data_IF_253613879608
#
_entry.id   IF_253613879608
#
_cell.length_a   1.000
_cell.length_b   1.000
_cell.length_c   1.000
_cell.angle_alpha   90.00
_cell.angle_beta   90.00
_cell.angle_gamma   90.00
#
_symmetry.space_group_name_H-M   'P 1'
#
loop_
_entity.id
_entity.type
_entity.pdbx_description
1 polymer ?
#
# COMPACT_ATOMS: atom_id res chain seq x y z
N UNK A 1 40.37 -0.08 5.63
CA UNK A 1 38.93 -0.16 4.66
C UNK A 1 38.14 -0.56 5.89
N UNK A 2 37.10 0.37 5.84
CA UNK A 2 36.15 0.88 7.16
C UNK A 2 34.96 0.79 6.42
N UNK A 3 34.01 -0.50 6.60
CA UNK A 3 32.89 -0.56 6.27
C UNK A 3 32.13 0.71 6.78
N UNK A 4 31.36 1.67 5.87
CA UNK A 4 30.60 2.66 6.54
C UNK A 4 29.16 2.09 6.84
N UNK A 5 28.69 1.96 8.13
CA UNK A 5 27.83 1.40 9.08
C UNK A 5 26.93 2.51 8.58
N UNK A 6 26.01 2.49 7.53
CA UNK A 6 24.61 2.87 7.36
C UNK A 6 23.66 3.45 8.06
N UNK A 7 23.82 4.42 9.29
CA UNK A 7 22.67 4.04 9.99
C UNK A 7 21.46 4.33 9.47
N UNK A 8 20.70 3.45 9.32
CA UNK A 8 19.23 3.85 8.87
C UNK A 8 18.96 2.63 10.11
N UNK A 9 18.43 3.76 11.24
CA UNK A 9 18.16 3.63 12.59
C UNK A 9 17.64 4.94 13.12
N UNK A 10 15.81 4.37 13.48
CA UNK A 10 15.14 5.83 13.22
C UNK A 10 13.92 5.84 12.57
N UNK A 11 13.37 4.31 12.32
CA UNK A 11 11.91 4.19 11.90
C UNK A 11 11.87 2.73 12.61
N UNK A 12 11.37 2.73 14.02
CA UNK A 12 11.19 0.90 14.56
C UNK A 12 9.53 0.91 13.45
N UNK A 13 9.70 0.22 12.26
CA UNK A 13 8.83 -0.13 11.41
C UNK A 13 7.88 -0.77 12.49
N UNK A 14 6.23 -0.44 12.56
CA UNK A 14 5.62 -1.43 13.57
C UNK A 14 5.44 -2.72 12.66
N UNK A 15 6.12 -4.12 13.03
CA UNK A 15 5.62 -5.01 12.20
C UNK A 15 4.46 -5.21 11.93
N UNK A 16 4.33 -4.37 10.63
CA UNK A 16 3.06 -4.57 9.28
C UNK A 16 2.43 -5.99 8.60
N UNK A 17 1.38 -6.64 8.94
CA UNK A 17 1.27 -7.84 8.00
C UNK A 17 0.20 -7.63 6.99
N UNK A 18 0.30 -8.13 5.90
CA UNK A 18 -0.75 -7.91 5.05
C UNK A 18 -1.26 -9.14 4.47
N UNK A 19 -2.62 -9.22 4.50
CA UNK A 19 -3.22 -10.34 4.42
C UNK A 19 -3.90 -10.43 2.74
N UNK A 20 -3.45 -10.95 1.56
CA UNK A 20 -4.49 -10.74 0.45
C UNK A 20 -5.73 -11.76 -0.17
N UNK A 21 -6.40 -11.09 -0.55
CA UNK A 21 -8.01 -11.73 -0.73
C UNK A 21 -8.23 -11.38 -2.44
N UNK A 22 -8.78 -12.16 -2.93
CA UNK A 22 -9.73 -11.85 -4.11
C UNK A 22 -10.89 -12.15 -3.62
N UNK A 23 -11.55 -10.84 -4.00
CA UNK A 23 -13.32 -11.06 -3.73
C UNK A 23 -14.18 -11.09 -5.66
N UNK A 24 -15.09 -11.93 -5.04
CA UNK A 24 -15.76 -11.66 -6.48
C UNK A 24 -17.16 -11.05 -6.61
N UNK A 25 -17.83 -10.70 -7.52
CA UNK A 25 -19.07 -10.23 -7.52
C UNK A 25 -20.35 -10.50 -6.75
N UNK A 26 -20.09 -11.96 -6.08
CA UNK A 26 -21.26 -12.89 -5.40
C UNK A 26 -20.68 -11.93 -3.71
N UNK A 27 -19.21 -12.06 -3.36
CA UNK A 27 -19.05 -11.78 -2.31
C UNK A 27 -18.42 -13.09 -1.71
N UNK A 28 -17.79 -14.20 -2.79
CA UNK A 28 -16.94 -14.88 -1.71
C UNK A 28 -15.50 -14.70 -1.89
N UNK A 29 -14.82 -15.15 -1.50
CA UNK A 29 -13.31 -14.83 -1.07
C UNK A 29 -12.27 -15.68 -1.25
N UNK A 30 -11.24 -15.68 -1.97
CA UNK A 30 -10.14 -16.51 -1.95
C UNK A 30 -8.63 -16.41 -1.17
N UNK A 31 -8.05 -16.39 -0.76
CA UNK A 31 -7.06 -16.24 0.01
C UNK A 31 -6.00 -16.31 -1.37
N UNK A 32 -5.56 -15.14 -1.84
CA UNK A 32 -4.50 -15.44 -3.00
C UNK A 32 -2.55 -15.09 -2.10
N UNK A 33 -2.67 -14.34 -0.91
CA UNK A 33 -1.03 -14.00 -0.05
C UNK A 33 -2.11 -14.48 1.22
N UNK A 34 -1.32 -15.50 2.00
CA UNK A 34 -1.47 -15.54 3.70
C UNK A 34 -0.82 -14.46 4.26
N UNK A 35 -1.13 -14.44 5.38
CA UNK A 35 -0.18 -13.00 6.46
C UNK A 35 1.21 -13.23 6.44
N UNK A 36 1.69 -12.21 6.36
CA UNK A 36 2.75 -12.03 5.67
C UNK A 36 3.29 -10.61 6.07
N UNK A 37 4.71 -10.37 6.97
CA UNK A 37 5.16 -9.22 7.36
C UNK A 37 5.70 -8.35 5.98
N UNK A 38 5.39 -7.10 6.29
CA UNK A 38 5.50 -6.03 5.20
C UNK A 38 6.45 -4.97 5.95
N UNK A 39 7.26 -3.87 4.71
CA UNK A 39 7.36 -2.87 5.68
C UNK A 39 6.95 -1.90 4.00
N UNK A 40 5.58 -1.03 5.08
CA UNK A 40 5.26 0.32 4.04
C UNK A 40 6.27 0.67 3.50
N UNK A 41 5.55 1.74 1.98
CA UNK A 41 6.34 2.88 1.46
C UNK A 41 6.08 3.48 2.06
N UNK A 42 7.06 4.62 2.07
CA UNK A 42 6.77 6.15 2.61
C UNK A 42 5.97 6.88 2.09
N UNK A 43 5.57 6.61 1.21
CA UNK A 43 4.81 7.49 -0.19
C UNK A 43 4.41 6.73 -1.20
N UNK A 44 2.81 6.81 -1.22
CA UNK A 44 2.33 6.13 -2.58
C UNK A 44 3.17 6.20 -4.05
N UNK A 45 3.24 4.53 -4.58
CA UNK A 45 3.25 4.93 -6.25
C UNK A 45 2.60 5.45 -7.06
N UNK A 46 2.99 6.82 -7.57
CA UNK A 46 2.67 7.61 -8.37
C UNK A 46 2.34 6.68 -10.36
N UNK A 47 2.60 5.18 -10.11
CA UNK A 47 2.73 4.79 -11.58
C UNK A 47 1.12 4.28 -11.74
N UNK A 48 0.58 4.31 -10.48
CA UNK A 48 -1.09 3.85 -10.60
C UNK A 48 -1.91 4.43 -11.29
N UNK A 49 -2.23 4.88 -13.09
CA UNK A 49 -2.75 5.73 -13.82
C UNK A 49 -4.67 5.07 -13.87
N UNK A 50 -5.13 5.31 -12.33
CA UNK A 50 -6.31 5.80 -12.77
C UNK A 50 -6.92 6.15 -13.24
N UNK A 51 -8.44 5.91 -13.71
CA UNK A 51 -9.40 7.44 -14.17
C UNK A 51 -9.47 8.04 -13.10
N UNK A 52 -9.48 9.55 -13.14
CA UNK A 52 -10.11 10.37 -12.09
C UNK A 52 -11.30 9.62 -11.60
N UNK A 53 -11.68 10.44 -10.10
CA UNK A 53 -12.96 10.31 -9.76
C UNK A 53 -14.21 11.26 -10.20
N UNK A 54 -14.98 10.04 -10.71
CA UNK A 54 -16.08 10.90 -11.29
C UNK A 54 -17.02 11.39 -10.15
N UNK A 55 -17.02 10.54 -9.17
CA UNK A 55 -18.23 11.08 -8.15
C UNK A 55 -18.54 12.20 -8.35
N UNK A 56 -19.67 13.14 -7.68
CA UNK A 56 -20.04 14.32 -7.38
C UNK A 56 -18.98 15.02 -6.51
N UNK A 57 -18.69 14.41 -5.38
CA UNK A 57 -17.72 15.30 -4.66
C UNK A 57 -16.19 15.63 -4.86
N UNK A 58 -16.03 15.05 -5.95
CA UNK A 58 -14.71 14.81 -6.50
C UNK A 58 -14.87 15.78 -8.02
N UNK A 59 -16.05 15.78 -8.58
CA UNK A 59 -16.27 16.80 -9.68
C UNK A 59 -16.10 18.19 -8.70
N UNK A 60 -16.76 17.91 -8.01
CA UNK A 60 -16.97 20.20 -6.97
C UNK A 60 -15.71 20.27 -6.43
N UNK A 61 -14.71 19.44 -6.60
CA UNK A 61 -13.42 19.82 -5.41
C UNK A 61 -12.52 20.66 -6.77
N UNK A 62 -12.59 20.65 -8.31
CA UNK A 62 -11.76 20.78 -9.00
C UNK A 62 -12.14 22.33 -9.06
N UNK A 63 -11.86 23.29 -8.38
CA UNK A 63 -11.71 24.53 -8.44
C UNK A 63 -9.96 25.40 -7.96
#
# INVERSE_FOLDING_TARGET
MKATETASDGVRAMAMTIKVYEVNGDGVTRVVRPETEVVPLEQPEDTQRFPACECPGCLESVQ
#
